data_IF_492802511939
#
_entry.id   IF_492802511939
#
_cell.length_a   1.000
_cell.length_b   1.000
_cell.length_c   1.000
_cell.angle_alpha   90.00
_cell.angle_beta   90.00
_cell.angle_gamma   90.00
#
_symmetry.space_group_name_H-M   'P 1'
#
loop_
_entity.id
_entity.type
_entity.pdbx_description
1 polymer ?
#
# COMPACT_ATOMS: atom_id res chain seq x y z
N UNK A 1 23.34 12.88 -1.58
CA UNK A 1 22.27 12.53 -2.27
C UNK A 1 23.38 13.26 -3.73
N UNK A 2 23.57 13.01 -4.73
CA UNK A 2 23.87 13.78 -6.03
C UNK A 2 22.45 14.17 -6.56
N UNK A 3 22.11 15.35 -5.84
CA UNK A 3 20.57 15.51 -6.53
C UNK A 3 20.77 15.87 -7.96
N UNK A 4 20.22 14.64 -8.72
CA UNK A 4 20.01 15.03 -10.03
C UNK A 4 18.75 16.12 -10.33
N UNK A 5 19.16 17.36 -10.66
CA UNK A 5 17.82 18.54 -11.06
C UNK A 5 16.36 17.61 -11.90
N UNK A 6 16.77 16.44 -12.49
CA UNK A 6 16.11 16.24 -13.32
C UNK A 6 14.87 15.03 -12.33
N UNK A 7 15.64 14.62 -11.79
CA UNK A 7 15.01 13.35 -10.53
C UNK A 7 14.27 14.82 -9.72
N UNK A 8 14.49 15.88 -9.38
CA UNK A 8 13.60 16.61 -8.49
C UNK A 8 12.33 17.23 -9.57
N UNK A 9 12.98 17.43 -10.49
CA UNK A 9 11.64 18.38 -11.49
C UNK A 9 10.75 16.65 -11.56
N UNK A 10 11.04 15.72 -11.86
CA UNK A 10 9.95 14.77 -12.07
C UNK A 10 9.61 14.19 -10.71
N UNK A 11 10.10 14.42 -9.24
CA UNK A 11 8.86 14.25 -8.21
C UNK A 11 8.42 15.34 -8.20
N UNK A 12 8.74 16.69 -8.51
CA UNK A 12 7.47 18.00 -8.43
C UNK A 12 6.11 17.69 -9.53
N UNK A 13 6.71 16.94 -10.31
CA UNK A 13 5.39 16.93 -11.63
C UNK A 13 4.49 15.90 -11.17
N UNK A 14 5.21 14.71 -10.54
CA UNK A 14 4.42 13.15 -10.22
C UNK A 14 3.45 13.87 -8.71
N UNK A 15 2.40 12.65 -9.39
CA UNK A 15 1.57 12.19 -10.37
C UNK A 15 0.51 13.14 -10.81
N UNK A 16 0.78 14.33 -11.24
CA UNK A 16 -0.05 14.92 -11.75
C UNK A 16 -0.01 15.75 -12.91
N UNK A 17 1.54 16.04 -13.48
CA UNK A 17 1.77 16.05 -15.11
C UNK A 17 3.20 14.76 -15.38
N UNK A 18 2.31 14.05 -16.02
CA UNK A 18 3.09 12.72 -16.04
C UNK A 18 3.56 12.97 -17.44
N UNK A 19 3.69 13.41 -18.33
CA UNK A 19 4.47 13.77 -19.10
C UNK A 19 5.91 14.24 -18.42
N UNK A 20 5.56 15.47 -18.24
CA UNK A 20 7.00 15.95 -17.88
C UNK A 20 7.73 15.15 -16.33
N UNK A 21 6.77 14.32 -15.96
CA UNK A 21 7.47 13.64 -15.19
C UNK A 21 8.20 12.33 -15.79
N UNK A 22 7.54 11.91 -16.72
CA UNK A 22 8.33 10.75 -17.74
C UNK A 22 9.27 11.43 -18.35
N UNK A 23 9.80 12.25 -19.06
CA UNK A 23 10.91 12.60 -19.69
C UNK A 23 11.88 13.47 -18.73
N UNK A 24 11.30 13.36 -17.58
CA UNK A 24 12.45 14.21 -16.44
C UNK A 24 13.30 12.85 -15.66
N UNK A 25 12.47 11.55 -15.99
CA UNK A 25 12.47 10.51 -15.53
C UNK A 25 13.98 9.94 -16.35
N UNK A 26 13.73 9.68 -17.50
CA UNK A 26 14.60 9.36 -18.85
C UNK A 26 15.72 10.26 -18.87
N UNK A 27 15.53 11.72 -18.72
CA UNK A 27 16.84 12.02 -18.27
C UNK A 27 17.88 11.73 -17.29
N UNK A 28 17.36 11.50 -16.65
CA UNK A 28 17.59 11.44 -14.79
C UNK A 28 18.52 10.18 -15.24
N UNK A 29 18.14 9.03 -16.11
CA UNK A 29 18.28 7.62 -15.99
C UNK A 29 19.63 8.08 -16.91
N UNK A 30 19.22 8.65 -18.14
CA UNK A 30 20.42 8.88 -19.00
C UNK A 30 21.47 9.17 -18.95
N UNK A 31 21.85 9.83 -17.56
CA UNK A 31 22.72 10.36 -16.69
C UNK A 31 23.21 9.75 -16.00
N UNK A 32 22.57 8.80 -14.85
CA UNK A 32 22.77 8.14 -13.77
C UNK A 32 21.65 6.82 -14.13
N UNK A 33 21.59 5.93 -15.08
CA UNK A 33 21.31 4.50 -14.91
C UNK A 33 20.62 3.88 -13.59
N UNK A 34 21.87 4.44 -12.44
CA UNK A 34 21.48 3.50 -11.16
C UNK A 34 21.23 4.76 -10.15
N UNK A 35 20.58 5.77 -10.20
CA UNK A 35 19.26 6.36 -9.56
C UNK A 35 18.75 5.64 -8.70
N UNK A 36 18.52 5.31 -7.82
CA UNK A 36 18.00 4.76 -6.76
C UNK A 36 16.35 5.52 -6.82
N UNK A 37 16.37 6.68 -6.64
CA UNK A 37 15.13 7.61 -7.03
C UNK A 37 14.55 7.67 -8.15
N UNK A 38 15.14 7.94 -9.12
CA UNK A 38 14.72 7.77 -10.35
C UNK A 38 13.95 6.63 -10.67
N UNK A 39 14.58 5.32 -10.63
CA UNK A 39 14.13 3.99 -10.63
C UNK A 39 13.04 3.62 -9.91
N UNK A 40 12.85 4.37 -8.39
CA UNK A 40 11.89 4.28 -8.16
C UNK A 40 10.73 4.74 -8.24
N UNK A 41 10.85 6.14 -9.07
CA UNK A 41 9.61 6.68 -9.28
C UNK A 41 9.32 6.58 -10.95
N UNK A 42 10.13 5.46 -11.65
CA UNK A 42 9.75 4.64 -12.69
C UNK A 42 8.90 3.90 -12.52
N UNK A 43 9.22 3.00 -11.31
CA UNK A 43 8.27 1.70 -10.77
C UNK A 43 6.95 2.44 -10.46
N UNK A 44 7.28 3.17 -9.75
CA UNK A 44 6.07 3.44 -9.14
C UNK A 44 4.85 4.34 -10.35
N UNK A 45 5.26 5.24 -11.60
CA UNK A 45 4.82 5.38 -12.69
C UNK A 45 4.00 4.16 -13.83
N UNK A 46 4.95 2.91 -13.55
CA UNK A 46 4.54 1.94 -14.63
C UNK A 46 3.75 0.94 -13.51
N UNK A 47 3.30 1.05 -12.55
CA UNK A 47 2.63 0.20 -11.21
C UNK A 47 1.61 1.17 -10.99
N UNK A 48 1.36 2.23 -10.83
CA UNK A 48 0.38 3.33 -9.86
C UNK A 48 0.01 3.39 -10.94
N UNK A 49 0.07 3.85 -11.89
CA UNK A 49 -0.63 4.89 -13.00
C UNK A 49 -0.76 3.65 -14.37
N UNK A 50 0.10 2.87 -15.00
CA UNK A 50 -0.09 2.61 -15.95
C UNK A 50 -0.11 0.99 -16.27
N UNK A 51 -0.10 0.37 -14.70
CA UNK A 51 -1.01 -1.23 -14.10
C UNK A 51 0.07 -1.89 -14.95
N UNK A 52 1.16 -1.40 -15.39
CA UNK A 52 2.40 -2.56 -16.17
C UNK A 52 3.11 -3.04 -14.55
N UNK A 53 2.66 -4.09 -13.93
CA UNK A 53 3.37 -4.47 -12.69
C UNK A 53 4.45 -5.23 -13.11
N UNK A 54 4.77 -5.81 -14.34
CA UNK A 54 6.10 -6.73 -14.52
C UNK A 54 7.17 -5.76 -15.19
N UNK A 55 6.91 -4.41 -15.59
CA UNK A 55 7.70 -3.34 -15.93
C UNK A 55 7.90 -2.43 -14.06
N UNK A 56 6.88 -2.01 -13.67
CA UNK A 56 7.30 -1.44 -12.37
C UNK A 56 8.40 -2.84 -11.12
N UNK A 57 7.98 -3.75 -11.61
CA UNK A 57 8.82 -5.08 -10.77
C UNK A 57 10.13 -5.04 -11.13
N UNK A 58 10.85 -5.06 -12.42
CA UNK A 58 11.76 -4.38 -13.19
C UNK A 58 12.63 -3.55 -12.53
N UNK A 59 11.55 -2.18 -12.48
CA UNK A 59 12.51 -0.75 -12.38
C UNK A 59 12.79 -0.60 -10.54
N UNK A 60 11.89 -1.60 -9.55
CA UNK A 60 12.13 -2.25 -8.27
C UNK A 60 13.43 -2.57 -8.04
N UNK A 61 13.47 -3.58 -8.70
CA UNK A 61 14.40 -4.75 -8.29
C UNK A 61 15.99 -4.28 -8.57
N UNK A 62 16.28 -3.32 -10.18
CA UNK A 62 17.20 -2.32 -10.54
C UNK A 62 17.74 -2.23 -9.12
N UNK A 63 16.69 -0.75 -8.51
CA UNK A 63 17.02 0.22 -7.90
C UNK A 63 17.48 -0.78 -6.52
N UNK A 64 16.85 -1.90 -6.41
CA UNK A 64 17.35 -2.86 -5.11
C UNK A 64 18.81 -3.25 -5.20
N UNK A 65 19.05 -3.55 -6.34
CA UNK A 65 20.20 -4.03 -6.62
C UNK A 65 20.93 -3.36 -6.61
N UNK A 66 21.35 -2.23 -6.71
CA UNK A 66 22.35 -0.86 -6.55
C UNK A 66 22.26 -0.77 -5.17
N UNK A 67 20.78 -0.53 -4.18
CA UNK A 67 21.05 -0.20 -2.77
C UNK A 67 19.71 -1.37 -2.27
N UNK A 68 20.27 -2.71 -1.76
CA UNK A 68 19.16 -3.24 -1.13
C UNK A 68 18.35 -2.67 0.25
N UNK A 69 19.41 -2.05 0.68
CA UNK A 69 18.55 -1.02 1.65
C UNK A 69 17.85 0.27 1.62
N UNK A 70 17.56 0.26 0.39
CA UNK A 70 16.46 1.93 -0.10
C UNK A 70 15.19 1.31 0.39
N UNK A 71 15.22 1.59 1.75
CA UNK A 71 13.41 1.58 2.11
C UNK A 71 12.42 2.20 1.62
N UNK A 72 12.87 3.05 1.31
CA UNK A 72 12.28 4.12 0.40
C UNK A 72 10.89 3.60 -0.35
N UNK A 73 11.78 2.64 -1.64
CA UNK A 73 10.91 1.41 -2.30
C UNK A 73 10.07 0.52 -2.10
N UNK A 74 10.74 -0.02 -0.62
CA UNK A 74 9.94 -1.31 -0.03
C UNK A 74 8.14 -1.18 0.04
N UNK A 75 7.42 -0.34 0.36
CA UNK A 75 6.30 0.01 0.64
C UNK A 75 5.65 0.03 -1.32
N UNK A 76 6.50 0.55 -2.34
CA UNK A 76 5.62 0.47 -3.80
C UNK A 76 5.94 -0.87 -4.22
N UNK A 77 7.32 -1.80 -3.96
CA UNK A 77 7.74 -2.83 -4.39
C UNK A 77 6.42 -4.18 -4.07
N UNK A 78 6.48 -4.00 -2.53
CA UNK A 78 5.29 -4.61 -1.66
C UNK A 78 4.17 -4.74 -2.75
N UNK A 79 3.42 -3.16 -2.54
CA UNK A 79 2.14 -3.15 -3.26
C UNK A 79 2.47 -3.67 -4.78
N UNK A 80 3.02 -3.67 -5.69
CA UNK A 80 3.26 -4.14 -6.36
C UNK A 80 2.72 -5.43 -6.59
N UNK A 81 3.81 -6.10 -5.93
CA UNK A 81 3.77 -7.84 -5.74
C UNK A 81 2.40 -8.19 -5.71
N UNK A 82 2.05 -7.97 -4.76
CA UNK A 82 0.10 -8.02 -4.29
C UNK A 82 -0.50 -7.39 -5.01
N UNK A 83 0.00 -6.70 -6.21
CA UNK A 83 -1.35 -5.92 -7.28
C UNK A 83 -1.55 -7.24 -8.48
N UNK A 84 0.22 -7.62 -8.68
CA UNK A 84 0.24 -8.62 -9.40
C UNK A 84 0.05 -9.93 -9.03
N UNK A 85 -0.47 -10.32 -7.80
CA UNK A 85 -0.89 -11.31 -7.15
C UNK A 85 0.62 -12.28 -7.03
N UNK A 86 2.22 -12.16 -6.78
CA UNK A 86 2.68 -12.42 -6.91
C UNK A 86 3.07 -12.98 -5.16
N UNK A 87 2.17 -13.57 -5.17
CA UNK A 87 2.34 -14.17 -3.28
C UNK A 87 3.61 -14.71 -2.46
N UNK A 88 3.85 -15.72 -3.21
CA UNK A 88 4.96 -16.21 -2.57
C UNK A 88 6.34 -15.07 -2.51
N UNK A 89 6.29 -13.84 -3.34
CA UNK A 89 7.81 -13.18 -3.53
C UNK A 89 7.45 -12.31 -2.48
N UNK A 90 6.16 -11.59 -2.30
CA UNK A 90 5.47 -10.81 -1.41
C UNK A 90 5.93 -11.11 -0.41
N UNK A 91 5.69 -12.40 0.43
CA UNK A 91 5.72 -12.56 1.34
C UNK A 91 6.97 -12.93 1.77
N UNK A 92 8.16 -13.57 1.53
CA UNK A 92 9.78 -13.35 1.09
C UNK A 92 10.09 -11.68 1.31
N UNK A 93 9.63 -11.30 0.88
CA UNK A 93 9.71 -9.56 0.84
C UNK A 93 9.61 -9.06 1.93
N UNK A 94 8.51 -9.07 2.70
CA UNK A 94 7.90 -8.80 3.42
C UNK A 94 8.77 -9.39 4.90
N UNK A 95 9.06 -10.40 4.80
CA UNK A 95 9.72 -11.08 6.22
C UNK A 95 11.56 -10.68 5.81
N UNK A 96 11.92 -10.45 4.98
CA UNK A 96 12.87 -10.02 4.55
C UNK A 96 12.99 -8.45 5.25
N UNK A 97 12.08 -7.50 5.02
CA UNK A 97 11.79 -6.61 5.35
C UNK A 97 11.60 -6.59 6.24
N UNK A 98 10.99 -7.02 7.72
CA UNK A 98 10.98 -7.16 8.49
C UNK A 98 12.22 -6.97 9.42
N UNK A 99 13.19 -7.36 9.21
CA UNK A 99 14.69 -7.48 9.73
C UNK A 99 15.36 -6.56 9.72
N UNK A 100 15.35 -5.30 8.84
CA UNK A 100 15.80 -4.25 8.07
C UNK A 100 15.37 -2.84 8.89
N UNK A 101 16.69 -1.83 9.79
CA UNK A 101 16.04 -0.77 10.22
C UNK A 101 15.64 0.51 9.23
N UNK A 102 14.67 0.73 10.24
CA UNK A 102 13.97 1.94 9.60
C UNK A 102 12.44 1.84 8.74
N UNK A 103 12.61 0.17 8.48
CA UNK A 103 10.84 0.12 7.96
C UNK A 103 10.12 0.35 8.91
N UNK A 104 8.56 0.90 8.53
CA UNK A 104 7.23 0.37 9.24
C UNK A 104 6.77 -0.96 9.80
N UNK A 105 7.19 -1.64 10.65
CA UNK A 105 7.10 -3.07 10.78
C UNK A 105 5.25 -3.47 10.87
N UNK A 106 4.35 -2.03 11.64
CA UNK A 106 3.31 -2.30 11.95
C UNK A 106 2.43 -2.25 10.38
N UNK A 107 3.05 -1.76 10.04
CA UNK A 107 2.81 -1.45 8.17
C UNK A 107 2.75 -2.36 7.48
N UNK A 108 4.32 -3.46 7.84
CA UNK A 108 4.31 -4.55 7.24
C UNK A 108 3.73 -5.79 7.33
N UNK A 109 3.48 -5.54 8.59
CA UNK A 109 2.19 -7.06 9.15
C UNK A 109 0.91 -6.45 8.77
N UNK A 110 0.44 -5.57 8.30
CA UNK A 110 -0.63 -5.14 7.91
C UNK A 110 -0.36 -5.85 6.33
N UNK A 111 0.45 -4.97 5.23
CA UNK A 111 0.39 -5.89 4.11
C UNK A 111 0.85 -7.23 4.20
N UNK A 112 1.23 -8.11 5.53
CA UNK A 112 1.40 -9.47 5.35
C UNK A 112 -0.40 -10.02 5.57
N UNK A 113 -1.25 -9.45 6.59
CA UNK A 113 -2.66 -9.46 6.92
C UNK A 113 -3.41 -9.14 5.57
N UNK A 114 -3.08 -8.41 4.70
CA UNK A 114 -3.85 -8.27 3.31
C UNK A 114 -3.14 -9.32 2.34
N UNK A 115 -2.06 -9.99 2.05
CA UNK A 115 -1.98 -11.14 2.03
C UNK A 115 -2.40 -12.42 2.13
N UNK A 116 -2.31 -13.24 3.06
CA UNK A 116 -2.89 -13.69 3.81
C UNK A 116 -4.82 -13.65 3.69
N UNK A 117 -5.49 -12.42 3.43
CA UNK A 117 -6.65 -11.86 3.14
C UNK A 117 -7.00 -12.52 2.17
N UNK A 118 -6.00 -12.34 1.17
CA UNK A 118 -6.27 -12.63 -0.45
C UNK A 118 -6.37 -14.21 -0.71
N UNK A 119 -5.39 -14.76 0.16
CA UNK A 119 -5.46 -16.11 0.12
C UNK A 119 -6.34 -17.10 1.11
N UNK A 120 -7.49 -16.08 1.23
CA UNK A 120 -8.52 -16.57 2.15
C UNK A 120 -8.04 -17.44 3.33
N UNK A 121 -6.81 -17.19 4.03
CA UNK A 121 -6.01 -17.75 5.05
C UNK A 121 -6.94 -16.49 6.37
N UNK A 122 -7.77 -16.85 6.83
CA UNK A 122 -8.91 -15.88 7.96
C UNK A 122 -7.38 -15.51 8.89
N UNK A 123 -7.06 -16.67 9.85
CA UNK A 123 -6.73 -17.00 11.28
C UNK A 123 -5.30 -16.55 11.36
N UNK A 124 -4.29 -16.83 10.25
CA UNK A 124 -3.22 -15.89 9.56
C UNK A 124 -3.48 -14.72 9.62
N UNK A 125 -4.06 -14.06 8.95
CA UNK A 125 -4.75 -12.77 8.51
C UNK A 125 -4.91 -11.75 9.93
N UNK A 126 -5.99 -12.52 11.13
CA UNK A 126 -6.39 -11.90 12.16
C UNK A 126 -4.81 -11.91 12.95
N UNK A 127 -4.21 -13.00 12.86
CA UNK A 127 -2.91 -12.80 13.97
C UNK A 127 -2.43 -11.46 13.71
N UNK A 128 -1.49 -11.47 12.26
CA UNK A 128 -0.79 -10.70 11.92
C UNK A 128 -1.19 -9.33 12.04
N UNK A 129 -2.80 -8.76 11.92
CA UNK A 129 -3.19 -7.58 12.11
C UNK A 129 -2.94 -7.38 13.97
N UNK A 130 -3.23 -8.49 14.95
CA UNK A 130 -3.19 -8.58 16.34
C UNK A 130 -2.05 -7.68 16.26
N UNK A 131 -0.98 -8.65 15.76
CA UNK A 131 0.54 -8.51 16.05
C UNK A 131 1.20 -7.10 15.52
N UNK A 132 0.52 -6.00 14.67
CA UNK A 132 0.59 -5.46 13.80
C UNK A 132 0.05 -3.88 15.28
N UNK A 133 -1.12 -4.55 15.76
CA UNK A 133 -1.67 -3.57 16.49
C UNK A 133 -1.06 -3.36 18.01
N UNK A 134 0.00 -4.08 18.24
CA UNK A 134 0.97 -3.70 19.44
C UNK A 134 1.91 -2.75 19.43
N UNK A 135 2.59 -2.97 18.09
CA UNK A 135 3.72 -1.68 17.38
C UNK A 135 3.42 -0.72 16.96
N UNK A 136 1.94 -0.62 16.43
CA UNK A 136 1.17 0.44 15.91
C UNK A 136 1.37 1.54 16.59
N UNK A 137 1.78 2.91 15.60
CA UNK A 137 2.49 3.88 16.86
C UNK A 137 1.69 5.24 16.05
N UNK A 138 0.95 4.98 15.21
CA UNK A 138 0.22 5.60 14.29
C UNK A 138 -1.02 5.95 14.22
N UNK A 139 -2.22 6.85 14.03
CA UNK A 139 -3.93 6.66 13.77
C UNK A 139 -3.84 6.05 12.45
N UNK A 140 -3.70 6.40 11.60
CA UNK A 140 -4.30 5.73 10.46
C UNK A 140 -3.51 3.82 10.32
N UNK A 141 -2.53 3.66 10.94
CA UNK A 141 -2.08 2.16 10.70
C UNK A 141 -3.18 1.69 11.42
N UNK A 142 -3.93 2.38 12.37
CA UNK A 142 -4.43 1.97 13.33
C UNK A 142 -5.70 1.08 13.24
N UNK A 143 -5.98 2.75 12.51
CA UNK A 143 -7.86 2.32 11.63
C UNK A 143 -7.96 1.66 10.60
N UNK A 144 -6.68 1.23 10.27
CA UNK A 144 -6.80 0.27 8.70
C UNK A 144 -6.43 -0.87 9.04
N UNK A 145 -5.98 -1.37 10.12
CA UNK A 145 -5.71 -2.63 11.12
C UNK A 145 -7.47 -3.18 11.43
N UNK A 146 -8.01 -1.87 12.26
CA UNK A 146 -9.67 -2.09 12.82
C UNK A 146 -10.24 -2.59 11.62
N UNK A 147 -10.34 -1.64 10.38
CA UNK A 147 -11.31 -1.61 9.18
C UNK A 147 -10.95 -3.06 8.50
N UNK A 148 -9.72 -3.67 8.87
CA UNK A 148 -9.39 -4.93 7.91
C UNK A 148 -9.85 -5.72 9.10
N UNK A 149 -9.59 -6.12 10.18
CA UNK A 149 -10.55 -7.33 10.72
C UNK A 149 -11.61 -7.18 11.14
N UNK A 150 -12.40 -6.16 10.81
CA UNK A 150 -14.23 -6.23 10.71
C UNK A 150 -13.90 -6.68 9.28
N UNK A 151 -13.41 -6.44 8.39
CA UNK A 151 -13.50 -6.91 7.08
C UNK A 151 -13.74 -8.41 7.01
N UNK A 152 -12.42 -9.42 7.39
CA UNK A 152 -11.63 -10.43 7.40
C UNK A 152 -13.12 -11.05 8.33
N UNK A 153 -13.06 -10.55 9.41
CA UNK A 153 -14.69 -11.36 10.48
C UNK A 153 -15.72 -11.43 9.75
N UNK A 154 -16.13 -10.56 8.63
CA UNK A 154 -17.38 -10.22 8.26
C UNK A 154 -17.15 -11.89 7.07
N UNK A 155 -16.16 -11.58 5.96
CA UNK A 155 -15.88 -12.39 5.30
C UNK A 155 -15.67 -14.03 5.39
N UNK A 156 -15.24 -14.36 6.90
CA UNK A 156 -14.86 -15.62 7.78
C UNK A 156 -16.17 -16.19 8.30
N UNK A 157 -16.91 -15.53 8.47
CA UNK A 157 -18.61 -15.97 9.40
C UNK A 157 -19.43 -15.76 8.08
N UNK A 158 -19.29 -15.67 7.01
CA UNK A 158 -19.79 -15.89 5.94
C UNK A 158 -21.53 -14.73 5.83
N UNK A 159 -21.73 -14.02 7.05
CA UNK A 159 -22.37 -12.48 7.27
C UNK A 159 -22.14 -11.97 6.41
N UNK A 160 -23.17 -11.49 5.71
CA UNK A 160 -23.42 -9.98 4.64
C UNK A 160 -23.45 -9.12 5.73
N UNK A 161 -22.62 -7.99 5.70
CA UNK A 161 -22.62 -6.75 6.86
C UNK A 161 -24.50 -6.56 6.61
N UNK A 162 -24.52 -6.18 7.55
CA UNK A 162 -26.24 -5.70 8.02
C UNK A 162 -25.81 -3.65 7.60
N UNK A 163 -26.17 -3.58 6.85
CA UNK A 163 -26.42 -1.96 6.63
C UNK A 163 -27.22 -1.43 7.71
N UNK A 164 -26.59 -1.44 8.67
CA UNK A 164 -27.06 -0.67 10.08
C UNK A 164 -26.66 0.61 9.92
N UNK A 165 -27.83 1.53 9.56
CA UNK A 165 -27.65 2.66 9.30
C UNK A 165 -28.68 3.98 8.84
N UNK A 166 -29.79 3.10 7.96
CA UNK A 166 -31.23 3.61 7.85
C UNK A 166 -31.90 3.62 8.13
N UNK A 167 -32.12 2.14 9.03
CA UNK A 167 -33.31 2.64 9.85
C UNK A 167 -34.15 3.32 10.91
N UNK A 168 -33.09 4.22 11.45
CA UNK A 168 -33.03 5.16 12.55
C UNK A 168 -33.35 6.39 12.45
N UNK A 169 -32.92 6.64 11.50
CA UNK A 169 -33.90 7.88 10.72
C UNK A 169 -35.50 8.18 10.46
N UNK A 170 -36.04 7.26 10.25
CA UNK A 170 -37.45 6.70 9.83
C UNK A 170 -38.34 6.73 10.74
N UNK A 171 -37.78 6.51 12.07
CA UNK A 171 -38.44 6.64 13.45
C UNK A 171 -38.64 7.70 14.28
N UNK A 172 -37.97 8.42 13.77
CA UNK A 172 -37.78 9.83 13.95
C UNK A 172 -38.13 11.07 13.72
N UNK A 173 -38.67 10.77 12.33
CA UNK A 173 -39.29 11.88 11.81
C UNK A 173 -41.23 11.16 11.86
N UNK A 174 -41.49 9.84 12.14
CA UNK A 174 -42.90 9.85 12.04
C UNK A 174 -43.18 10.12 13.56
N UNK A 175 -42.43 10.14 15.15
CA UNK A 175 -42.71 10.44 15.86
C UNK A 175 -43.08 12.48 16.04
N UNK A 176 -42.35 13.13 15.27
CA UNK A 176 -42.54 13.89 14.90
C UNK A 176 -43.35 15.01 14.19
N UNK A 177 -44.24 13.95 13.58
CA UNK A 177 -45.65 14.45 13.06
C UNK A 177 -46.62 14.22 14.04
N UNK A 178 -46.82 13.39 14.79
CA UNK A 178 -47.74 12.90 15.83
C UNK A 178 -48.20 14.07 16.90
N UNK A 179 -47.01 15.14 17.16
CA UNK A 179 -46.55 15.89 18.23
C UNK A 179 -47.49 17.68 17.52
N UNK A 180 -47.85 17.64 16.22
CA UNK A 180 -47.63 18.99 15.86
C UNK A 180 -49.45 18.63 14.99
N UNK A 181 -50.25 17.79 15.38
CA UNK A 181 -51.42 17.66 14.90
C UNK A 181 -52.60 17.89 15.91
#
# INVERSE_FOLDING_TARGET
MKSNKYVLKALDAYPYNLEEASESLEYALSYDSEDTTALCLMGRMHGEIFKDFEAAKNYFLEALAVNVHAIEIYPHYINVLIWNEDYADTEKFIDFAMGVKGTDKSWLLYRKAELYEQLKKWKPALKMIKEARVIANNTPIIDWLKTMEERIKTKSSGKKKSTSGKKNKKKRRDKKNEKAA
#
